data_IF_818992511730
#
_entry.id   IF_818992511730
#
_cell.length_a   1.000
_cell.length_b   1.000
_cell.length_c   1.000
_cell.angle_alpha   90.00
_cell.angle_beta   90.00
_cell.angle_gamma   90.00
#
_symmetry.space_group_name_H-M   'P 1'
#
loop_
_entity.id
_entity.type
_entity.pdbx_description
1 polymer ?
#
# COMPACT_ATOMS: atom_id res chain seq x y z
N UNK A 1 -8.09 -0.69 -12.11
CA UNK A 1 -8.82 -0.26 -11.42
C UNK A 1 -9.84 -1.00 -10.67
N UNK A 2 -10.55 -0.38 -10.30
CA UNK A 2 -11.90 -0.83 -9.35
C UNK A 2 -13.38 -1.18 -10.40
N UNK A 3 -12.78 -0.77 -11.87
CA UNK A 3 -14.14 -1.40 -12.93
C UNK A 3 -13.71 -2.64 -13.11
N UNK A 4 -12.17 -3.07 -13.10
CA UNK A 4 -11.23 -4.57 -13.49
C UNK A 4 -11.83 -5.53 -12.30
N UNK A 5 -11.65 -4.84 -10.69
CA UNK A 5 -12.27 -5.54 -9.38
C UNK A 5 -13.34 -6.07 -10.17
N UNK A 6 -14.67 -5.09 -10.29
CA UNK A 6 -16.10 -5.74 -10.38
C UNK A 6 -16.23 -6.58 -11.87
N UNK A 7 -15.59 -6.53 -12.82
CA UNK A 7 -15.48 -7.54 -14.12
C UNK A 7 -14.83 -8.57 -13.15
N UNK A 8 -14.03 -8.69 -12.84
CA UNK A 8 -13.19 -9.95 -12.39
C UNK A 8 -14.27 -10.75 -11.13
N UNK A 9 -14.54 -10.02 -10.14
CA UNK A 9 -15.88 -10.14 -9.68
C UNK A 9 -17.26 -11.31 -9.91
N UNK A 10 -17.68 -10.00 -10.88
CA UNK A 10 -18.49 -10.43 -11.65
C UNK A 10 -18.53 -11.89 -12.32
N UNK A 11 -17.89 -11.68 -12.88
CA UNK A 11 -16.79 -12.98 -13.92
C UNK A 11 -17.01 -14.41 -13.03
N UNK A 12 -16.20 -14.12 -11.70
CA UNK A 12 -15.59 -15.05 -10.83
C UNK A 12 -14.62 -15.56 -11.51
N UNK A 13 -13.97 -14.70 -11.92
CA UNK A 13 -12.57 -15.18 -12.49
C UNK A 13 -11.28 -15.80 -11.34
N UNK A 14 -11.74 -15.19 -10.17
CA UNK A 14 -10.23 -15.56 -9.19
C UNK A 14 -11.05 -15.68 -7.98
N UNK A 15 -10.64 -16.08 -7.07
CA UNK A 15 -10.72 -15.77 -5.28
C UNK A 15 -10.11 -14.88 -4.79
N UNK A 16 -9.27 -14.21 -5.02
CA UNK A 16 -8.78 -12.83 -4.12
C UNK A 16 -8.33 -11.77 -4.83
N UNK A 17 -8.55 -10.70 -5.08
CA UNK A 17 -8.07 -9.77 -5.41
C UNK A 17 -6.42 -8.95 -4.15
N UNK A 18 -5.32 -8.96 -5.50
CA UNK A 18 -4.27 -7.89 -4.70
C UNK A 18 -4.67 -6.83 -5.23
N UNK A 19 -4.85 -6.05 -4.17
CA UNK A 19 -4.80 -4.34 -3.88
C UNK A 19 -3.28 -3.83 -4.34
N UNK A 20 -2.66 -3.23 -5.20
CA UNK A 20 -1.59 -2.34 -5.05
C UNK A 20 -1.65 -0.80 -5.66
N UNK A 21 -1.53 -0.11 -4.33
CA UNK A 21 -1.64 1.40 -4.67
C UNK A 21 -1.19 1.54 -6.24
N UNK A 22 -0.03 1.55 -6.52
CA UNK A 22 0.56 2.13 -7.24
C UNK A 22 -0.61 1.72 -8.64
N UNK A 23 -1.27 0.32 -8.70
CA UNK A 23 -1.87 -0.12 -9.75
C UNK A 23 -3.16 0.82 -9.74
N UNK A 24 -3.49 1.14 -8.80
CA UNK A 24 -5.01 1.93 -8.12
C UNK A 24 -5.32 3.04 -8.41
N UNK A 25 -3.86 3.79 -8.28
CA UNK A 25 -3.80 5.25 -8.08
C UNK A 25 -4.57 6.00 -6.96
N UNK A 26 -3.62 5.42 -6.17
CA UNK A 26 -3.65 5.22 -4.79
C UNK A 26 -4.80 4.67 -3.48
N UNK A 27 -5.25 5.60 -2.42
CA UNK A 27 -5.80 4.76 -1.04
C UNK A 27 -7.40 4.84 -1.58
N UNK A 28 -7.79 5.65 -2.42
CA UNK A 28 -9.21 6.24 -2.78
C UNK A 28 -9.53 5.24 -3.72
N UNK A 29 -9.09 4.24 -4.62
CA UNK A 29 -9.28 3.54 -5.34
C UNK A 29 -9.19 2.35 -5.19
N UNK A 30 -8.37 2.04 -4.10
CA UNK A 30 -7.82 0.78 -2.93
C UNK A 30 -9.13 0.71 -2.53
N UNK A 31 -9.66 1.38 -1.78
CA UNK A 31 -10.74 1.20 -0.83
C UNK A 31 -12.42 0.71 -2.24
N UNK A 32 -11.90 1.23 -2.90
CA UNK A 32 -13.27 0.76 -3.61
C UNK A 32 -13.25 -0.44 -4.19
N UNK A 33 -11.89 -1.17 -4.46
CA UNK A 33 -11.49 -2.14 -4.62
C UNK A 33 -11.95 -3.25 -4.18
N UNK A 34 -11.61 -2.72 -2.88
CA UNK A 34 -12.41 -3.74 -1.50
C UNK A 34 -13.45 -3.91 -1.18
N UNK A 35 -14.32 -2.98 -1.62
CA UNK A 35 -15.22 -2.54 -1.73
C UNK A 35 -16.08 -3.95 -2.12
N UNK A 36 -15.62 -3.79 -3.75
CA UNK A 36 -16.14 -4.30 -4.46
C UNK A 36 -16.03 -6.15 -4.06
N UNK A 37 -14.73 -6.30 -3.68
CA UNK A 37 -14.30 -7.88 -3.34
C UNK A 37 -14.98 -7.92 -1.79
N UNK A 38 -15.12 -7.76 -1.07
CA UNK A 38 -15.67 -7.69 -0.07
C UNK A 38 -17.64 -8.03 -0.21
N UNK A 39 -18.00 -6.80 -0.95
CA UNK A 39 -19.45 -7.16 -1.47
C UNK A 39 -19.48 -8.58 -2.17
N UNK A 40 -18.53 -9.08 -3.03
CA UNK A 40 -18.70 -10.09 -3.69
C UNK A 40 -18.05 -11.48 -2.58
N UNK A 41 -17.86 -11.34 -2.01
CA UNK A 41 -17.56 -12.58 -0.60
C UNK A 41 -16.07 -13.02 -1.28
N UNK A 42 -15.36 -12.39 -1.81
CA UNK A 42 -13.89 -12.08 -1.94
C UNK A 42 -13.00 -11.62 -1.22
N UNK A 43 -11.95 -11.92 -0.55
CA UNK A 43 -10.97 -11.58 0.73
C UNK A 43 -10.04 -10.60 -0.55
N UNK A 44 -9.35 -9.89 0.19
CA UNK A 44 -8.07 -8.95 -0.07
C UNK A 44 -6.76 -9.33 0.40
N UNK A 45 -5.81 -9.44 -0.58
CA UNK A 45 -4.55 -9.57 -1.04
C UNK A 45 -3.95 -7.89 -0.96
N UNK A 46 -3.07 -6.92 0.22
CA UNK A 46 -2.88 -5.52 0.11
C UNK A 46 -0.99 -6.10 -0.55
N UNK A 47 -0.54 -5.50 -1.82
CA UNK A 47 0.83 -5.67 -2.21
C UNK A 47 1.26 -4.36 -2.41
N UNK A 48 2.43 -5.05 -2.66
CA UNK A 48 3.27 -3.53 -2.93
C UNK A 48 3.91 -3.95 -4.13
N UNK A 49 5.27 -2.75 -4.65
CA UNK A 49 6.18 -2.89 -5.86
C UNK A 49 7.31 -2.54 -4.97
N UNK A 50 7.94 -2.27 -6.06
CA UNK A 50 9.50 -2.14 -5.22
C UNK A 50 9.47 -0.19 -4.41
N UNK A 51 8.45 -0.20 -3.74
CA UNK A 51 8.00 1.22 -3.11
C UNK A 51 8.84 1.17 -1.96
N UNK A 52 9.63 2.42 -1.57
CA UNK A 52 10.39 2.98 -0.31
C UNK A 52 9.13 2.50 1.01
N UNK A 53 9.71 2.09 2.00
CA UNK A 53 8.67 2.54 3.71
C UNK A 53 7.63 3.46 3.65
N UNK A 54 8.06 4.80 2.53
CA UNK A 54 6.73 6.24 2.56
C UNK A 54 5.59 5.10 2.02
N UNK A 55 5.81 4.64 0.42
CA UNK A 55 4.71 4.01 0.21
C UNK A 55 4.22 2.68 0.82
N UNK A 56 4.59 1.55 1.22
CA UNK A 56 3.87 1.20 2.08
C UNK A 56 3.42 0.96 3.90
N UNK A 57 3.83 2.06 4.27
CA UNK A 57 3.51 2.64 5.13
C UNK A 57 1.58 3.36 5.18
N UNK A 58 1.88 3.97 3.70
CA UNK A 58 0.27 4.13 3.51
C UNK A 58 -0.45 2.67 2.61
N UNK A 59 0.37 1.75 2.54
CA UNK A 59 -0.27 0.41 2.37
C UNK A 59 -1.00 -0.20 3.15
N UNK A 60 0.50 -0.39 4.20
CA UNK A 60 -0.11 -0.85 5.98
C UNK A 60 -1.08 -0.50 6.55
N UNK A 61 -1.83 1.40 6.55
CA UNK A 61 -2.80 1.97 7.27
C UNK A 61 -4.00 1.48 6.50
N UNK A 62 -3.76 1.26 4.95
CA UNK A 62 -5.12 0.40 4.76
C UNK A 62 -5.45 -0.85 5.09
N UNK A 63 -4.48 -2.14 5.07
CA UNK A 63 -4.78 -2.92 5.85
C UNK A 63 -5.13 -2.87 7.11
N UNK A 64 -4.76 -2.07 7.91
CA UNK A 64 -5.55 -1.91 9.42
C UNK A 64 -6.70 -1.38 9.10
N UNK A 65 -7.02 -0.65 8.44
CA UNK A 65 -8.49 0.12 8.29
C UNK A 65 -9.41 -1.31 8.02
N UNK A 66 -8.97 -2.07 7.25
CA UNK A 66 -9.97 -2.92 6.33
C UNK A 66 -9.64 -4.88 7.04
N UNK A 67 -10.82 -5.15 7.75
CA UNK A 67 -10.52 -6.35 7.97
C UNK A 67 -10.51 -7.23 6.80
N UNK A 68 -11.20 -7.04 5.86
CA UNK A 68 -11.40 -8.02 4.23
C UNK A 68 -9.63 -8.31 3.66
N UNK A 69 -8.95 -7.46 3.95
CA UNK A 69 -7.59 -7.28 3.46
C UNK A 69 -7.19 -8.48 4.53
N UNK A 70 -6.63 -9.74 4.19
CA UNK A 70 -6.33 -10.88 5.19
C UNK A 70 -4.63 -10.98 4.94
N UNK A 71 -4.25 -10.59 3.32
CA UNK A 71 -2.74 -11.13 3.72
C UNK A 71 -1.54 -9.76 3.08
N UNK A 72 -1.02 -9.55 3.60
CA UNK A 72 0.75 -8.80 3.13
C UNK A 72 1.52 -9.02 2.61
N UNK A 73 1.90 -8.41 1.67
CA UNK A 73 3.23 -8.53 0.25
C UNK A 73 3.70 -7.00 0.64
N UNK A 74 4.48 -6.30 1.50
CA UNK A 74 4.77 -5.34 2.13
C UNK A 74 6.14 -5.05 2.32
N UNK A 75 6.70 -5.76 1.62
CA UNK A 75 8.45 -6.41 1.61
C UNK A 75 9.17 -5.32 0.84
N UNK A 76 8.96 -4.46 -0.31
CA UNK A 76 9.64 -4.00 -0.52
C UNK A 76 10.81 -3.05 -0.56
N UNK A 77 10.28 -2.47 0.80
CA UNK A 77 11.57 -2.18 1.09
C UNK A 77 13.18 -2.58 1.69
N UNK A 78 12.91 -3.80 2.11
CA UNK A 78 13.91 -4.95 1.87
C UNK A 78 15.00 -5.40 0.58
N UNK A 79 14.35 -5.15 -0.70
CA UNK A 79 15.53 -4.79 -1.84
C UNK A 79 16.12 -3.93 -1.93
N UNK A 80 15.49 -2.33 -1.27
CA UNK A 80 16.63 -1.16 -0.82
C UNK A 80 17.98 -1.02 -0.63
N UNK A 81 18.96 -0.64 -1.08
CA UNK A 81 20.23 -0.94 -0.39
C UNK A 81 20.65 0.18 0.56
N UNK A 82 19.59 1.29 0.01
CA UNK A 82 19.24 2.25 1.43
C UNK A 82 17.87 2.35 1.44
N UNK A 83 17.60 2.60 3.06
CA UNK A 83 16.31 3.33 2.76
C UNK A 83 15.95 4.46 3.91
N UNK A 84 15.53 5.63 2.60
CA UNK A 84 15.75 6.50 3.32
C UNK A 84 14.56 7.41 4.10
N UNK A 85 13.67 6.50 4.81
CA UNK A 85 12.76 6.98 5.24
C UNK A 85 12.65 6.92 6.66
N UNK A 86 11.99 8.27 7.18
CA UNK A 86 11.83 8.45 8.87
C UNK A 86 10.50 8.01 9.14
N UNK A 87 10.60 7.68 10.16
CA UNK A 87 8.66 7.28 11.03
C UNK A 87 8.76 5.97 10.12
N UNK A 88 7.18 5.82 9.87
CA UNK A 88 6.64 4.88 9.05
C UNK A 88 6.70 3.15 9.77
N UNK A 89 6.68 2.43 8.96
CA UNK A 89 6.24 1.13 9.46
C UNK A 89 7.48 0.50 9.81
N UNK A 90 7.47 -0.33 10.68
CA UNK A 90 8.41 -1.11 11.29
C UNK A 90 8.81 -2.81 11.13
N UNK A 91 9.21 -3.55 10.80
CA UNK A 91 8.66 -5.00 11.00
C UNK A 91 9.86 -5.63 11.94
N UNK A 92 9.20 -6.27 12.23
CA UNK A 92 9.87 -7.84 13.47
C UNK A 92 9.12 -9.38 13.14
N UNK A 93 10.13 -9.70 13.12
CA UNK A 93 9.38 -11.47 13.40
C UNK A 93 8.42 -11.56 12.27
N UNK A 94 8.14 -10.93 10.97
CA UNK A 94 7.17 -10.81 9.95
C UNK A 94 5.92 -10.09 10.79
N UNK A 95 5.83 -9.66 11.69
CA UNK A 95 4.93 -8.36 12.12
C UNK A 95 5.21 -7.54 11.63
N UNK A 96 4.24 -6.58 10.96
CA UNK A 96 4.60 -5.13 10.80
C UNK A 96 3.76 -4.03 11.68
N UNK A 97 4.46 -2.72 12.59
CA UNK A 97 3.72 -1.78 13.49
C UNK A 97 3.63 -0.76 12.59
N UNK A 98 2.15 -0.12 12.61
CA UNK A 98 1.86 1.47 12.43
C UNK A 98 2.86 2.00 12.87
N UNK A 99 2.48 3.14 12.76
CA UNK A 99 3.36 4.62 13.27
C UNK A 99 1.98 5.29 14.08
N UNK A 100 1.88 5.62 15.30
CA UNK A 100 0.84 6.51 15.85
C UNK A 100 0.72 7.88 15.62
N UNK A 101 1.56 8.76 14.81
CA UNK A 101 1.64 10.20 14.42
C UNK A 101 0.49 9.97 13.19
N UNK A 102 0.12 11.44 13.30
CA UNK A 102 -0.77 12.14 12.74
C UNK A 102 -0.66 11.71 11.22
N UNK A 103 -1.44 11.60 10.20
CA UNK A 103 -1.22 11.59 8.74
C UNK A 103 -0.65 10.44 8.63
N UNK A 104 0.43 10.06 7.59
CA UNK A 104 1.03 9.08 6.85
C UNK A 104 2.02 8.24 8.27
N UNK A 105 2.71 9.23 8.98
CA UNK A 105 3.62 9.23 10.47
C UNK A 105 4.61 8.26 9.74
N UNK A 106 5.23 9.04 8.44
CA UNK A 106 6.31 8.67 7.45
C UNK A 106 6.78 9.86 6.94
N UNK A 107 7.73 10.32 6.11
CA UNK A 107 8.60 10.88 5.25
C UNK A 107 10.29 10.60 4.98
N UNK A 108 10.26 11.57 4.35
CA UNK A 108 11.74 11.79 3.81
C UNK A 108 12.60 13.11 4.13
N UNK A 109 13.65 13.02 4.67
CA UNK A 109 14.26 13.98 5.46
C UNK A 109 15.15 15.03 3.98
N UNK A 110 14.59 16.23 4.33
CA UNK A 110 14.83 17.11 3.44
C UNK A 110 16.26 17.27 2.11
N UNK A 111 17.26 16.71 3.58
CA UNK A 111 18.67 16.34 2.95
C UNK A 111 18.99 15.78 2.31
N UNK A 112 18.35 14.46 2.67
CA UNK A 112 17.75 13.50 1.25
C UNK A 112 17.65 13.78 0.23
N UNK A 113 16.53 14.74 0.06
CA UNK A 113 15.64 15.22 -1.05
C UNK A 113 16.77 15.83 -2.01
N UNK A 114 17.40 16.52 -1.24
CA UNK A 114 18.40 17.65 -1.86
C UNK A 114 19.11 17.64 -3.25
N UNK A 115 19.80 16.30 -2.40
CA UNK A 115 20.67 15.69 -3.53
C UNK A 115 20.31 14.97 -4.77
N UNK A 116 18.67 15.07 -4.91
CA UNK A 116 18.00 14.09 -5.86
C UNK A 116 17.66 14.88 -6.89
N UNK A 117 17.69 14.33 -7.81
CA UNK A 117 17.30 15.36 -9.12
C UNK A 117 15.77 15.54 -9.03
N UNK A 118 15.16 16.57 -9.60
CA UNK A 118 13.86 17.06 -9.04
C UNK A 118 13.32 18.15 -10.28
N UNK A 119 11.89 18.06 -10.71
CA UNK A 119 11.36 18.89 -11.18
C UNK A 119 10.39 19.55 -10.25
N UNK A 120 10.34 20.81 -10.64
CA UNK A 120 8.95 21.45 -9.97
C UNK A 120 8.06 21.66 -11.20
N UNK A 121 6.79 21.64 -10.64
CA UNK A 121 5.67 22.46 -11.24
C UNK A 121 5.08 23.59 -10.86
N UNK A 122 4.51 24.24 -11.22
CA UNK A 122 4.10 25.81 -10.67
C UNK A 122 2.93 26.06 -11.22
#
# INVERSE_FOLDING_TARGET
DHHDAFRLAASGACDYLNIKLAKSGGLSIGLKIDAIAEAAGMRCMLGCMEETRLGLTAAAHLAAARPNITFLDLDGAFFLVEDPVTGGITYDGGEITLPEGPGLGADIPADYLEDLESISIT
#
